data_IF_241411270182
#
_entry.id   IF_241411270182
#
_cell.length_a   1.000
_cell.length_b   1.000
_cell.length_c   1.000
_cell.angle_alpha   90.00
_cell.angle_beta   90.00
_cell.angle_gamma   90.00
#
_symmetry.space_group_name_H-M   'P 1'
#
loop_
_entity.id
_entity.type
_entity.pdbx_description
1 polymer ?
#
# COMPACT_ATOMS: atom_id res chain seq x y z
N UNK A 1 5.06 5.61 -13.84
CA UNK A 1 3.29 5.62 -14.27
C UNK A 1 3.39 3.82 -14.74
N UNK A 2 3.99 3.03 -14.08
CA UNK A 2 4.08 1.65 -14.33
C UNK A 2 3.71 0.88 -13.04
N UNK A 3 3.47 1.35 -12.10
CA UNK A 3 3.08 1.03 -10.47
C UNK A 3 1.75 1.24 -10.59
N UNK A 4 0.67 0.40 -10.24
CA UNK A 4 -0.95 -0.02 -10.06
C UNK A 4 -1.36 -0.25 -8.75
N UNK A 5 -0.41 -0.50 -8.17
CA UNK A 5 -0.71 -0.74 -6.82
C UNK A 5 0.16 -0.46 -5.83
N UNK A 6 0.22 0.15 -4.52
CA UNK A 6 1.49 0.09 -3.28
C UNK A 6 0.62 -0.53 -2.11
N UNK A 7 1.67 -1.73 -1.10
CA UNK A 7 0.73 -1.94 -0.33
C UNK A 7 2.17 -1.04 0.63
N UNK A 8 1.59 -0.36 1.31
CA UNK A 8 2.14 0.59 2.11
C UNK A 8 2.74 0.00 3.34
N UNK A 9 3.49 0.46 4.00
CA UNK A 9 3.57 -0.24 5.52
C UNK A 9 3.27 0.21 6.82
N UNK A 10 2.14 1.23 6.54
CA UNK A 10 0.43 1.75 7.20
C UNK A 10 0.35 1.60 8.58
N UNK A 11 0.89 1.59 9.33
CA UNK A 11 1.19 0.64 10.86
C UNK A 11 0.20 1.30 11.59
N UNK A 12 -0.69 2.12 10.96
CA UNK A 12 -1.38 3.24 11.95
C UNK A 12 -1.10 4.42 12.89
N UNK A 13 0.51 4.77 12.70
CA UNK A 13 0.99 5.59 13.47
C UNK A 13 0.68 6.76 12.54
N UNK A 14 0.47 7.81 13.53
CA UNK A 14 -0.44 8.92 13.18
C UNK A 14 1.04 9.35 12.29
N UNK A 15 2.13 9.73 12.80
CA UNK A 15 3.45 10.62 12.16
C UNK A 15 3.88 9.81 10.52
N UNK A 16 3.77 8.17 10.49
CA UNK A 16 4.29 7.21 10.34
C UNK A 16 3.37 7.05 8.93
N UNK A 17 1.82 7.35 8.43
CA UNK A 17 1.14 7.43 7.39
C UNK A 17 1.14 8.45 6.71
N UNK A 18 0.62 9.30 7.85
CA UNK A 18 0.98 10.90 7.08
C UNK A 18 2.25 10.89 6.17
N UNK A 19 3.53 10.45 6.86
CA UNK A 19 4.86 10.87 6.16
C UNK A 19 4.83 10.07 4.91
N UNK A 20 4.48 8.68 5.14
CA UNK A 20 4.19 8.00 3.54
C UNK A 20 3.48 8.16 2.80
N UNK A 21 2.51 8.46 2.91
CA UNK A 21 1.07 9.39 2.44
C UNK A 21 1.71 10.03 1.50
N UNK A 22 2.40 11.90 1.89
CA UNK A 22 3.59 12.29 1.51
C UNK A 22 4.27 11.91 0.60
N UNK A 23 5.09 10.88 1.28
CA UNK A 23 6.32 10.78 0.12
C UNK A 23 5.59 9.95 -1.18
N UNK A 24 4.63 8.97 -0.82
CA UNK A 24 4.06 8.78 -2.20
C UNK A 24 3.37 9.84 -3.00
N UNK A 25 2.82 10.79 -3.22
CA UNK A 25 2.41 12.06 -3.98
C UNK A 25 3.94 12.41 -4.19
N UNK A 26 4.81 12.61 -3.32
CA UNK A 26 6.17 13.39 -3.73
C UNK A 26 6.73 12.37 -5.27
N UNK A 27 7.00 11.15 -5.01
CA UNK A 27 7.53 10.33 -5.67
C UNK A 27 6.92 10.28 -6.97
N UNK A 28 5.40 9.72 -6.81
CA UNK A 28 4.60 10.15 -8.26
C UNK A 28 4.03 10.89 -8.95
N UNK A 29 3.67 12.32 -8.32
CA UNK A 29 3.01 13.02 -8.74
C UNK A 29 1.53 12.78 -8.62
N UNK A 30 1.05 13.44 -10.27
CA UNK A 30 -0.08 13.22 -10.39
C UNK A 30 -0.25 11.74 -10.83
N UNK A 31 0.30 10.52 -10.79
CA UNK A 31 -0.23 9.16 -10.95
C UNK A 31 -0.26 8.48 -9.74
N UNK A 32 0.04 9.22 -8.32
CA UNK A 32 -0.35 8.95 -7.58
C UNK A 32 -1.86 8.22 -6.92
N UNK A 33 -2.84 9.48 -7.60
CA UNK A 33 -4.32 9.35 -7.28
C UNK A 33 -4.92 8.40 -8.58
N UNK A 34 -4.33 7.45 -9.20
CA UNK A 34 -4.27 6.67 -10.38
C UNK A 34 -3.86 5.48 -9.86
N UNK A 35 -2.97 5.33 -9.01
CA UNK A 35 -2.46 3.59 -8.37
C UNK A 35 -3.62 3.41 -7.25
N UNK A 36 -3.34 2.44 -7.05
CA UNK A 36 -4.05 2.06 -5.90
C UNK A 36 -3.13 2.30 -4.27
N UNK A 37 -3.86 2.30 -3.51
CA UNK A 37 -2.78 2.11 -1.85
C UNK A 37 -3.72 1.34 -0.93
N UNK A 38 -3.08 0.83 -0.20
CA UNK A 38 -3.85 -0.42 0.54
C UNK A 38 -2.75 -0.95 1.89
N UNK A 39 -2.75 -1.13 3.08
CA UNK A 39 -2.68 -1.83 3.80
C UNK A 39 -2.89 -3.17 4.36
N UNK A 40 -2.13 -4.40 4.07
CA UNK A 40 -2.24 -5.66 4.36
C UNK A 40 -2.18 -5.95 6.27
N UNK A 41 -1.76 -5.07 6.45
CA UNK A 41 -1.63 -4.99 8.31
C UNK A 41 -2.54 -4.95 9.01
N UNK A 42 -3.62 -3.93 8.31
CA UNK A 42 -5.45 -4.20 8.87
C UNK A 42 -5.90 -5.13 8.88
N UNK A 43 -5.82 -6.14 8.08
CA UNK A 43 -6.16 -7.76 8.22
C UNK A 43 -5.39 -8.63 9.00
N UNK A 44 -4.10 -8.55 9.04
CA UNK A 44 -2.92 -9.63 9.95
C UNK A 44 -2.18 -9.12 10.77
N UNK A 45 -2.78 -7.79 11.36
CA UNK A 45 -1.74 -7.10 12.23
C UNK A 45 0.04 -6.96 11.64
N UNK A 46 0.58 -6.20 12.76
CA UNK A 46 2.10 -6.04 12.54
C UNK A 46 3.14 -7.55 12.87
N UNK A 47 3.22 -8.43 12.03
CA UNK A 47 3.61 -9.68 12.46
C UNK A 47 5.27 -9.13 12.18
N UNK A 48 6.02 -8.07 12.74
CA UNK A 48 7.18 -7.64 12.78
C UNK A 48 7.97 -8.32 12.16
N UNK A 49 9.12 -9.29 12.32
CA UNK A 49 10.11 -9.79 11.15
C UNK A 49 9.38 -10.89 10.40
N UNK A 50 7.84 -11.18 10.55
CA UNK A 50 7.53 -11.80 9.04
C UNK A 50 6.99 -10.77 8.01
N UNK A 51 6.25 -9.58 8.37
CA UNK A 51 5.90 -8.59 7.84
C UNK A 51 6.17 -8.50 6.49
N UNK A 52 7.49 -7.94 5.85
CA UNK A 52 8.18 -7.88 4.86
C UNK A 52 7.56 -9.42 3.81
N UNK A 53 7.86 -10.44 4.59
CA UNK A 53 7.16 -11.34 3.92
C UNK A 53 5.71 -11.92 3.07
N UNK A 54 5.21 -11.42 3.74
CA UNK A 54 3.74 -11.58 3.79
C UNK A 54 3.03 -10.27 3.27
N UNK A 55 3.38 -9.39 3.38
CA UNK A 55 3.39 -8.24 2.48
C UNK A 55 3.65 -8.70 0.78
N UNK A 56 4.80 -8.95 0.97
CA UNK A 56 5.19 -9.03 -0.42
C UNK A 56 4.29 -10.27 -1.15
N UNK A 57 3.92 -11.86 -0.57
CA UNK A 57 3.24 -12.31 -0.91
C UNK A 57 2.11 -12.05 -1.31
N UNK A 58 1.13 -10.44 -0.81
CA UNK A 58 -0.18 -10.07 -1.00
C UNK A 58 0.24 -9.45 -2.25
N UNK A 59 1.27 -8.59 -2.58
CA UNK A 59 1.71 -8.57 -3.65
C UNK A 59 1.63 -8.86 -4.81
N UNK A 60 2.02 -9.82 -4.63
CA UNK A 60 2.71 -11.02 -5.67
C UNK A 60 1.20 -11.61 -6.10
N UNK A 61 0.33 -11.78 -4.82
CA UNK A 61 -1.16 -12.42 -5.32
C UNK A 61 -2.57 -11.12 -5.98
N UNK A 62 -1.52 -10.17 -5.86
CA UNK A 62 -2.74 -8.79 -6.55
C UNK A 62 -2.17 -8.92 -7.65
N UNK A 63 -1.12 -9.03 -8.14
CA UNK A 63 -0.51 -9.09 -9.01
C UNK A 63 -1.10 -10.18 -10.52
N UNK A 64 -1.15 -11.46 -9.95
CA UNK A 64 -1.30 -12.89 -10.27
C UNK A 64 -3.15 -12.99 -10.57
N UNK A 65 -3.96 -12.16 -9.49
CA UNK A 65 -4.91 -12.18 -9.96
C UNK A 65 -5.87 -11.12 -9.96
N UNK A 66 -5.64 -9.94 -10.35
CA UNK A 66 -6.14 -8.62 -10.69
C UNK A 66 -7.06 -8.25 -9.51
N UNK A 67 -6.15 -8.35 -8.12
CA UNK A 67 -7.09 -7.74 -7.44
C UNK A 67 -6.20 -6.96 -6.25
N UNK A 68 -6.88 -5.75 -6.10
CA UNK A 68 -6.11 -5.02 -5.06
C UNK A 68 -6.64 -5.30 -3.88
N UNK A 69 -5.99 -5.70 -2.33
CA UNK A 69 -6.55 -5.98 -1.15
C UNK A 69 -6.95 -4.82 -0.45
N UNK A 70 -7.83 -4.79 0.45
CA UNK A 70 -8.46 -3.53 1.19
C UNK A 70 -7.41 -3.20 2.60
N UNK A 71 -7.46 -2.34 2.89
CA UNK A 71 -7.34 -1.80 4.01
C UNK A 71 -8.91 -1.85 4.80
N UNK A 72 -9.22 -2.60 5.59
CA UNK A 72 -9.74 -2.81 6.58
C UNK A 72 -9.75 -1.92 7.82
N UNK A 73 -10.71 -1.18 8.79
CA UNK A 73 -10.88 -1.09 9.95
C UNK A 73 -10.65 0.47 9.42
N UNK A 74 -11.37 0.83 8.30
CA UNK A 74 -11.33 2.74 8.28
C UNK A 74 -12.85 2.88 7.93
N UNK A 75 -12.90 3.74 9.04
CA UNK A 75 -14.20 4.62 8.89
C UNK A 75 -14.07 5.94 8.81
N UNK A 76 -15.15 6.59 8.00
CA UNK A 76 -14.92 8.20 7.92
C UNK A 76 -14.70 9.07 8.88
N UNK A 77 -15.22 8.90 10.41
CA UNK A 77 -14.19 9.54 11.35
C UNK A 77 -12.62 9.37 11.94
N UNK A 78 -12.08 8.58 10.91
CA UNK A 78 -10.32 8.24 10.94
C UNK A 78 -9.91 9.07 10.14
N UNK A 79 -10.26 10.17 9.28
CA UNK A 79 -9.74 11.13 8.77
C UNK A 79 -9.00 11.95 8.88
N UNK A 80 -7.77 12.12 8.57
CA UNK A 80 -6.76 12.73 9.16
C UNK A 80 -6.43 13.65 8.38
N UNK A 81 -6.76 15.61 8.96
CA UNK A 81 -6.38 16.69 7.92
C UNK A 81 -5.03 16.81 7.03
N UNK A 82 -4.33 16.07 7.42
CA UNK A 82 -2.50 15.78 6.92
C UNK A 82 -2.66 15.10 5.87
N UNK A 83 -3.26 14.01 5.65
CA UNK A 83 -3.46 13.04 4.47
C UNK A 83 -4.25 13.66 3.35
N UNK A 84 -3.73 13.55 2.11
CA UNK A 84 -4.39 13.83 0.53
C UNK A 84 -5.89 12.71 0.60
N UNK A 85 -7.19 12.38 1.29
CA UNK A 85 -8.05 11.31 0.68
C UNK A 85 -8.47 11.58 -0.57
N UNK A 86 -8.17 12.53 -1.79
CA UNK A 86 -8.28 11.96 -2.91
C UNK A 86 -7.39 11.26 -4.11
N UNK A 87 -5.82 10.48 -3.18
CA UNK A 87 -5.49 9.60 -3.40
C UNK A 87 -6.32 8.51 -3.42
N UNK A 88 -6.11 7.48 -4.24
CA UNK A 88 -7.30 5.95 -4.14
C UNK A 88 -7.06 5.20 -3.52
N UNK A 89 -7.18 5.43 -2.07
CA UNK A 89 -6.69 4.57 -1.17
C UNK A 89 -8.24 3.23 -1.37
N UNK A 90 -8.14 1.87 -1.13
CA UNK A 90 -8.63 1.14 -1.48
C UNK A 90 -9.54 0.62 0.11
N UNK A 91 -10.58 1.62 0.93
CA UNK A 91 -10.74 1.16 1.71
C UNK A 91 -11.77 0.47 1.72
N UNK A 92 -11.86 -0.64 3.12
CA UNK A 92 -13.20 -1.69 3.52
C UNK A 92 -13.58 -2.86 2.20
N UNK A 93 -13.20 -2.69 0.98
CA UNK A 93 -13.87 -3.35 -0.05
C UNK A 93 -12.38 -3.48 -1.05
N UNK A 94 -12.28 -5.00 -1.30
CA UNK A 94 -11.17 -5.30 -2.43
C UNK A 94 -11.50 -4.62 -3.63
N UNK A 95 -10.42 -4.08 -4.29
CA UNK A 95 -10.98 -3.76 -5.66
C UNK A 95 -10.44 -4.01 -6.84
N UNK A 96 -11.29 -4.96 -7.91
CA UNK A 96 -10.67 -5.57 -9.11
C UNK A 96 -10.16 -4.61 -10.16
N UNK A 97 -8.52 -5.02 -10.96
CA UNK A 97 -8.10 -3.99 -11.62
C UNK A 97 -6.61 -4.89 -12.44
N UNK A 98 -6.32 -4.40 -13.37
CA UNK A 98 -4.88 -5.34 -13.91
C UNK A 98 -4.47 -4.65 -12.88
N UNK A 99 -3.26 -5.45 -12.31
CA UNK A 99 -1.89 -4.80 -11.65
C UNK A 99 -0.96 -5.35 -12.15
N UNK A 100 -0.26 -4.64 -12.82
CA UNK A 100 0.78 -5.08 -13.98
C UNK A 100 1.94 -5.03 -12.71
N UNK A 101 2.24 -3.87 -12.47
CA UNK A 101 3.09 -4.14 -11.11
C UNK A 101 2.98 -3.57 -9.82
N UNK A 102 2.82 -3.89 -8.55
CA UNK A 102 3.01 -4.08 -7.21
C UNK A 102 4.17 -3.77 -6.58
N UNK A 103 3.97 -2.61 -5.65
CA UNK A 103 5.69 -1.96 -4.91
C UNK A 103 4.80 -2.75 -3.44
N UNK A 104 5.76 -3.00 -2.58
CA UNK A 104 5.69 -3.31 -1.13
C UNK A 104 6.55 -2.30 -0.35
N UNK A 105 5.85 -1.68 0.46
CA UNK A 105 7.01 -1.08 1.31
C UNK A 105 7.14 -1.33 2.63
N UNK A 106 8.41 -1.63 3.42
CA UNK A 106 8.42 -2.04 4.85
C UNK A 106 9.45 -1.35 5.30
N UNK A 107 9.24 -0.52 6.37
CA UNK A 107 9.93 -0.33 7.09
C UNK A 107 10.17 -0.35 8.94
N UNK A 108 11.51 -0.61 8.99
CA UNK A 108 11.55 -1.20 10.44
C UNK A 108 12.18 -0.22 11.46
N UNK A 109 11.53 -0.81 12.55
CA UNK A 109 12.45 0.72 13.48
C UNK A 109 13.88 0.59 13.46
N UNK A 110 13.91 1.49 13.92
CA UNK A 110 15.39 2.11 13.43
C UNK A 110 16.18 2.67 12.56
N UNK A 111 14.97 2.92 11.29
CA UNK A 111 15.04 3.66 10.28
C UNK A 111 15.55 3.00 9.12
N UNK A 112 15.35 1.41 9.33
CA UNK A 112 16.10 0.39 7.98
C UNK A 112 14.44 0.71 6.80
N UNK A 113 14.71 0.94 5.97
CA UNK A 113 13.36 0.73 4.90
C UNK A 113 13.85 0.18 3.70
N UNK A 114 13.39 -0.76 3.39
CA UNK A 114 13.11 -1.73 2.16
C UNK A 114 11.47 -1.58 1.38
N UNK A 115 12.03 -1.45 0.08
CA UNK A 115 10.82 -1.34 -0.89
C UNK A 115 10.79 -2.58 -2.24
N UNK A 116 10.16 -3.27 -2.43
CA UNK A 116 9.92 -4.68 -3.44
C UNK A 116 9.23 -4.45 -4.39
N UNK A 117 9.69 -4.31 -5.68
CA UNK A 117 8.48 -4.46 -6.71
C UNK A 117 8.29 -5.50 -7.50
N UNK A 118 6.87 -5.79 -7.57
CA UNK A 118 6.63 -7.06 -8.26
C UNK A 118 5.57 -6.87 -9.50
N UNK A 119 6.64 -7.43 -10.95
CA UNK A 119 5.42 -7.59 -11.88
C UNK A 119 5.09 -8.40 -12.47
N UNK A 120 3.90 -8.29 -13.11
CA UNK A 120 3.28 -9.47 -13.86
C UNK A 120 3.97 -9.93 -14.84
N UNK A 121 3.96 -11.46 -14.25
CA UNK A 121 4.94 -12.48 -15.41
C UNK A 121 4.32 -12.12 -16.71
N UNK A 122 4.90 -12.27 -18.22
CA UNK A 122 4.76 -12.02 -19.31
C UNK A 122 6.15 -13.03 -20.08
N UNK A 123 5.52 -14.40 -20.50
CA UNK A 123 6.60 -15.06 -21.56
C UNK A 123 6.85 -14.03 -22.95
#
# INVERSE_FOLDING_TARGET
>A
EDIDYINVHGTSTHVGDISEAKAIKEVFGEHAYKLNISSTKSMTGHLLGAAGAVEAMACVKAVSEDIVPPTINHEEEDKDPEIDYALNYTFNQAQKRTVRAALSNTFGFGGHNACVIFKKYAE
#
